data_IF_272970182940
#
_entry.id   IF_272970182940
#
_cell.length_a   1.000
_cell.length_b   1.000
_cell.length_c   1.000
_cell.angle_alpha   90.00
_cell.angle_beta   90.00
_cell.angle_gamma   90.00
#
_symmetry.space_group_name_H-M   'P 1'
#
loop_
_entity.id
_entity.type
_entity.pdbx_description
1 polymer ?
#
# COMPACT_ATOMS: atom_id res chain seq x y z
N UNK A 1 -23.80 -2.15 -26.59
CA UNK A 1 -24.50 -1.78 -25.70
C UNK A 1 -23.08 -1.70 -24.91
N UNK A 2 -22.48 -0.43 -24.20
CA UNK A 2 -21.84 -0.11 -22.97
C UNK A 2 -22.22 -0.91 -21.37
N UNK A 3 -21.80 -1.61 -21.26
CA UNK A 3 -21.83 -2.19 -20.00
C UNK A 3 -21.11 -1.28 -18.81
N UNK A 4 -22.43 -0.72 -18.12
CA UNK A 4 -21.60 -0.12 -17.32
C UNK A 4 -22.26 -0.78 -15.77
N UNK A 5 -21.24 -0.23 -14.54
CA UNK A 5 -21.68 -1.07 -13.60
C UNK A 5 -21.89 0.15 -12.14
N UNK A 6 -22.70 0.50 -11.36
CA UNK A 6 -22.50 1.57 -10.12
C UNK A 6 -21.85 0.90 -9.05
N UNK A 7 -20.73 1.14 -8.51
CA UNK A 7 -19.81 0.91 -7.67
C UNK A 7 -19.86 1.62 -6.32
N UNK A 8 -19.95 1.51 -5.38
CA UNK A 8 -19.86 2.25 -3.86
C UNK A 8 -18.62 2.46 -3.32
N UNK A 9 -17.74 3.20 -3.18
CA UNK A 9 -16.38 3.13 -2.55
C UNK A 9 -16.62 4.06 -1.49
N UNK A 10 -15.77 4.36 -0.69
CA UNK A 10 -15.23 5.45 0.30
C UNK A 10 -15.73 6.91 0.33
N UNK A 11 -16.06 7.47 -1.13
CA UNK A 11 -16.37 8.64 -1.32
C UNK A 11 -17.55 9.03 -2.50
N UNK A 12 -18.58 7.77 -2.33
CA UNK A 12 -19.72 7.52 -2.89
C UNK A 12 -19.48 6.72 -3.81
N UNK A 13 -21.15 5.94 -4.55
CA UNK A 13 -21.27 5.84 -5.58
C UNK A 13 -20.67 6.13 -7.16
N UNK A 14 -19.29 5.53 -7.88
CA UNK A 14 -19.14 5.94 -8.62
C UNK A 14 -19.86 4.79 -9.97
N UNK A 15 -19.90 5.59 -10.89
CA UNK A 15 -20.23 4.41 -12.29
C UNK A 15 -18.95 4.29 -13.33
N UNK A 16 -19.03 2.67 -13.36
CA UNK A 16 -17.67 2.30 -14.59
C UNK A 16 -18.25 1.86 -15.41
N UNK A 17 -18.15 2.36 -16.22
CA UNK A 17 -18.17 1.99 -18.05
C UNK A 17 -16.75 1.09 -18.41
N UNK A 18 -17.16 -0.30 -19.29
CA UNK A 18 -15.91 -0.59 -19.88
C UNK A 18 -16.30 0.05 -21.33
N UNK A 19 -14.95 0.71 -21.85
CA UNK A 19 -15.00 0.68 -22.99
C UNK A 19 -13.51 -0.37 -24.00
N UNK A 20 -14.49 -0.99 -25.04
CA UNK A 20 -13.62 -2.25 -25.31
C UNK A 20 -12.52 -1.83 -26.37
N UNK A 21 -12.38 -0.20 -27.02
CA UNK A 21 -11.83 0.02 -27.93
C UNK A 21 -10.53 1.06 -27.04
N UNK A 22 -10.62 1.08 -25.73
CA UNK A 22 -9.54 1.91 -24.89
C UNK A 22 -9.03 0.56 -23.80
N UNK A 23 -7.12 1.29 -23.81
CA UNK A 23 -6.99 0.67 -23.00
C UNK A 23 -7.11 0.80 -21.65
N UNK A 24 -7.34 0.11 -20.79
CA UNK A 24 -7.72 0.45 -19.14
C UNK A 24 -7.14 1.07 -18.31
N UNK A 25 -7.84 1.93 -18.49
CA UNK A 25 -6.99 3.44 -17.36
C UNK A 25 -6.19 2.86 -16.42
N UNK A 26 -5.05 3.24 -16.11
CA UNK A 26 -4.14 2.57 -14.19
C UNK A 26 -5.19 2.85 -13.35
N UNK A 27 -6.23 4.12 -13.45
CA UNK A 27 -6.90 4.65 -12.53
C UNK A 27 -8.06 4.17 -12.48
N UNK A 28 -8.66 3.33 -13.31
CA UNK A 28 -9.90 2.76 -13.36
C UNK A 28 -10.04 1.53 -12.54
N UNK A 29 -8.85 0.66 -12.11
CA UNK A 29 -8.76 -0.37 -11.35
C UNK A 29 -8.76 0.09 -10.16
N UNK A 30 -8.59 1.59 -9.55
CA UNK A 30 -8.37 2.53 -8.13
C UNK A 30 -9.99 1.86 -7.83
N UNK A 31 -11.07 1.83 -8.41
CA UNK A 31 -12.57 1.79 -8.13
C UNK A 31 -13.07 0.56 -7.28
N UNK A 32 -12.45 -0.27 -7.88
CA UNK A 32 -12.66 -1.40 -7.53
C UNK A 32 -12.23 -1.61 -6.34
N UNK A 33 -10.55 -1.24 -6.44
CA UNK A 33 -9.69 -1.36 -5.11
C UNK A 33 -10.87 -0.46 -3.88
N UNK A 34 -10.81 0.57 -3.96
CA UNK A 34 -11.55 1.55 -2.87
C UNK A 34 -12.79 0.56 -2.60
N UNK A 35 -13.66 -0.14 -3.13
CA UNK A 35 -14.81 -0.68 -3.28
C UNK A 35 -14.54 -2.47 -2.17
N UNK A 36 -13.32 -2.29 -2.16
CA UNK A 36 -12.67 -3.35 -1.41
C UNK A 36 -12.44 -2.76 0.15
N UNK A 37 -11.89 -1.54 -0.09
CA UNK A 37 -11.44 -1.22 1.03
C UNK A 37 -12.88 -0.47 2.15
N UNK A 38 -13.68 -0.29 1.20
CA UNK A 38 -15.20 0.49 1.49
C UNK A 38 -15.80 -0.79 2.35
N UNK A 39 -15.61 -2.17 1.47
CA UNK A 39 -16.35 -2.97 1.68
C UNK A 39 -15.63 -3.58 3.11
N UNK A 40 -14.53 -3.78 3.57
CA UNK A 40 -13.59 -4.29 4.74
C UNK A 40 -13.20 -3.25 5.67
N UNK A 41 -13.79 -2.49 5.61
CA UNK A 41 -13.60 -1.25 6.66
C UNK A 41 -11.95 -0.77 7.00
N UNK A 42 -11.02 -1.30 5.77
CA UNK A 42 -9.33 -1.69 6.54
C UNK A 42 -8.97 -0.14 6.27
N UNK A 43 -9.04 0.87 5.11
CA UNK A 43 -8.73 2.10 5.19
C UNK A 43 -9.02 2.94 6.26
N UNK A 44 -10.32 2.77 6.45
CA UNK A 44 -11.39 3.97 7.77
C UNK A 44 -10.64 3.47 8.30
N UNK A 45 -10.29 2.01 9.38
CA UNK A 45 -9.80 1.96 10.47
C UNK A 45 -8.83 2.16 10.86
N UNK A 46 -7.59 2.09 9.41
CA UNK A 46 -6.45 2.25 9.47
C UNK A 46 -6.25 3.96 9.65
N UNK A 47 -6.46 4.89 9.50
CA UNK A 47 -6.88 6.44 8.89
C UNK A 47 -7.33 6.94 10.78
N UNK A 48 -8.41 6.09 11.39
CA UNK A 48 -9.06 5.98 12.68
C UNK A 48 -7.79 5.89 13.68
N UNK A 49 -7.29 4.53 13.75
CA UNK A 49 -6.35 4.30 14.58
C UNK A 49 -5.08 4.78 14.59
N UNK A 50 -4.72 5.75 13.55
CA UNK A 50 -3.77 6.35 13.45
C UNK A 50 -3.27 7.23 14.29
N UNK A 51 -1.80 6.96 14.64
CA UNK A 51 -1.12 7.68 15.86
C UNK A 51 -0.83 9.34 15.73
N UNK A 52 -0.68 9.91 14.44
CA UNK A 52 -0.74 11.22 13.87
C UNK A 52 -1.76 12.17 14.60
N UNK A 53 -1.20 13.08 15.17
CA UNK A 53 -2.27 14.11 16.06
C UNK A 53 -1.91 15.50 15.12
N UNK A 54 -3.01 15.74 15.21
CA UNK A 54 -2.68 17.63 14.88
C UNK A 54 -3.54 18.49 15.54
N UNK A 55 -2.78 19.36 15.81
CA UNK A 55 -3.60 20.51 17.28
C UNK A 55 -3.93 21.49 16.86
N UNK A 56 -3.47 22.05 15.73
CA UNK A 56 -3.92 22.97 14.83
C UNK A 56 -4.99 22.75 13.70
N UNK A 57 -6.11 24.09 14.10
CA UNK A 57 -7.79 24.15 13.32
C UNK A 57 -7.06 23.98 11.18
N UNK A 58 -5.95 24.59 11.36
CA UNK A 58 -5.44 24.71 9.66
C UNK A 58 -4.89 23.88 9.38
N UNK A 59 -4.84 22.07 9.92
CA UNK A 59 -3.94 21.27 9.87
C UNK A 59 -4.08 20.49 8.92
N UNK A 60 -4.20 19.50 8.10
CA UNK A 60 -4.85 18.48 7.04
C UNK A 60 -5.75 17.41 7.82
N UNK A 61 -6.61 17.23 6.94
CA UNK A 61 -7.62 16.18 7.76
C UNK A 61 -6.18 15.02 7.94
N UNK A 62 -5.92 14.05 8.85
CA UNK A 62 -5.51 12.79 9.15
C UNK A 62 -5.62 11.65 7.44
N UNK A 63 -7.15 11.57 7.13
CA UNK A 63 -7.37 11.01 5.78
C UNK A 63 -6.70 11.55 4.67
N UNK A 64 -6.64 13.14 4.51
CA UNK A 64 -5.71 13.46 3.34
C UNK A 64 -4.05 13.15 3.17
N UNK A 65 -3.78 13.31 4.39
CA UNK A 65 -2.18 12.36 4.93
C UNK A 65 -1.87 11.42 4.42
N UNK A 66 -2.69 10.59 4.73
CA UNK A 66 -2.86 9.01 4.91
C UNK A 66 -2.87 8.43 3.79
N UNK A 67 -4.33 8.57 3.28
CA UNK A 67 -4.70 8.86 1.94
C UNK A 67 -3.59 9.07 0.79
N UNK A 68 -3.11 10.04 0.84
CA UNK A 68 -2.12 10.84 0.00
C UNK A 68 -0.77 10.18 -0.55
N UNK A 69 -0.32 9.40 0.94
CA UNK A 69 0.65 8.09 0.88
C UNK A 69 0.26 6.84 0.57
N UNK A 70 -0.72 6.69 0.83
CA UNK A 70 -1.71 5.31 -0.04
C UNK A 70 -1.36 5.33 -1.75
N UNK A 71 -2.12 6.37 -2.05
CA UNK A 71 -2.14 6.60 -3.22
C UNK A 71 -0.82 6.53 -4.11
N UNK A 72 0.30 6.97 -3.35
CA UNK A 72 1.51 7.20 -3.63
C UNK A 72 2.42 6.21 -3.90
N UNK A 73 2.07 5.32 -2.89
CA UNK A 73 2.48 3.45 -3.10
C UNK A 73 1.77 2.86 -4.22
N UNK A 74 0.45 3.02 -4.15
CA UNK A 74 -0.15 2.41 -5.84
C UNK A 74 -0.02 3.02 -6.93
N UNK A 75 0.95 4.31 -6.90
CA UNK A 75 1.41 4.62 -8.05
C UNK A 75 2.95 4.19 -8.61
N UNK A 76 3.22 3.37 -7.10
CA UNK A 76 5.04 2.95 -7.77
C UNK A 76 5.74 3.43 -7.36
N UNK A 77 5.37 5.00 -6.57
CA UNK A 77 6.66 5.95 -6.08
C UNK A 77 7.27 5.37 -5.03
N UNK A 78 8.53 5.74 -5.19
CA UNK A 78 9.95 5.40 -4.55
C UNK A 78 10.43 6.42 -3.94
N UNK A 79 10.39 7.82 -3.93
CA UNK A 79 10.49 8.86 -3.88
C UNK A 79 9.35 9.73 -3.11
N UNK A 80 9.62 10.50 -2.04
CA UNK A 80 8.36 11.68 -1.90
C UNK A 80 8.26 12.36 -2.70
N UNK A 81 9.52 13.25 -3.18
CA UNK A 81 9.23 14.11 -4.39
C UNK A 81 8.17 13.74 -5.80
N UNK A 82 8.43 12.18 -5.95
CA UNK A 82 7.23 11.78 -6.49
C UNK A 82 5.73 12.00 -6.53
N UNK A 83 5.18 12.38 -5.27
CA UNK A 83 4.06 12.42 -4.79
C UNK A 83 3.19 13.74 -4.96
N UNK A 84 4.17 14.68 -5.71
CA UNK A 84 3.81 16.01 -6.84
C UNK A 84 2.89 15.80 -7.58
N UNK A 85 3.25 14.45 -8.22
CA UNK A 85 2.92 14.11 -9.84
C UNK A 85 1.42 13.52 -9.19
N UNK A 86 0.78 13.02 -7.76
CA UNK A 86 -0.71 12.99 -8.15
C UNK A 86 -1.42 14.28 -7.45
N UNK A 87 -1.21 15.19 -7.53
CA UNK A 87 -1.96 16.84 -7.29
C UNK A 87 -2.40 16.79 -8.95
N UNK A 88 -2.65 16.36 -9.97
CA UNK A 88 -3.18 16.32 -11.02
C UNK A 88 -4.27 15.75 -11.10
N UNK A 89 -4.06 14.76 -9.97
CA UNK A 89 -5.22 13.47 -10.43
C UNK A 89 -6.70 14.20 -9.46
N UNK A 90 -7.54 14.46 -10.32
CA UNK A 90 -8.88 14.77 -9.47
C UNK A 90 -9.83 13.13 -9.25
N UNK A 91 -9.42 12.50 -9.35
CA UNK A 91 -10.46 11.37 -8.97
C UNK A 91 -10.23 10.71 -8.08
N UNK A 92 -9.01 9.82 -7.98
CA UNK A 92 -8.81 9.06 -7.28
C UNK A 92 -8.69 9.74 -5.45
N UNK A 93 -8.75 11.13 -4.83
CA UNK A 93 -8.82 11.39 -4.06
C UNK A 93 -10.45 11.74 -3.69
N UNK A 94 -11.44 11.28 -4.54
CA UNK A 94 -12.95 11.33 -4.48
C UNK A 94 -12.68 10.13 -4.17
N UNK A 95 -12.52 9.17 -5.01
CA UNK A 95 -12.45 7.59 -5.04
C UNK A 95 -11.82 7.68 -3.61
N UNK A 96 -11.32 7.68 -2.58
CA UNK A 96 -11.36 7.22 -1.69
C UNK A 96 -11.84 8.44 -0.27
N UNK A 97 -12.67 8.87 -0.16
CA UNK A 97 -13.19 10.17 0.50
C UNK A 97 -12.10 11.16 1.27
N UNK A 98 -11.10 11.16 0.14
CA UNK A 98 -10.41 12.59 0.73
C UNK A 98 -11.17 13.60 -0.12
N UNK A 99 -10.58 14.75 1.26
CA UNK A 99 -10.83 16.67 0.82
C UNK A 99 -9.33 17.25 -0.10
N UNK A 100 -8.66 16.66 -0.02
CA UNK A 100 -7.47 16.57 -1.02
C UNK A 100 -5.63 15.92 -0.97
N UNK A 101 -5.55 15.89 -1.78
CA UNK A 101 -3.49 15.49 -1.92
C UNK A 101 -3.07 16.63 -1.34
N UNK A 102 -2.44 16.30 -0.16
CA UNK A 102 -1.46 16.81 0.22
C UNK A 102 -0.11 17.08 -0.36
N UNK A 103 0.45 18.90 -0.05
CA UNK A 103 1.69 18.46 -0.68
C UNK A 103 2.83 17.64 -0.08
N UNK A 104 3.80 17.25 -0.49
CA UNK A 104 4.89 16.32 -0.38
C UNK A 104 5.96 16.91 1.49
N UNK A 105 5.85 18.41 1.24
CA UNK A 105 6.47 18.74 2.46
C UNK A 105 5.19 18.30 3.23
N UNK A 106 3.81 18.43 3.34
CA UNK A 106 3.33 18.40 4.23
C UNK A 106 3.04 17.14 4.62
N UNK A 107 3.54 15.74 3.73
CA UNK A 107 2.94 14.22 4.30
C UNK A 107 4.27 14.37 4.95
N UNK A 108 5.76 14.91 4.70
CA UNK A 108 6.91 14.24 5.01
C UNK A 108 6.98 14.83 6.76
N UNK A 109 6.07 15.97 6.94
CA UNK A 109 5.92 17.04 8.05
C UNK A 109 5.49 15.83 9.02
N UNK A 110 4.00 15.55 8.30
CA UNK A 110 3.16 14.85 9.33
C UNK A 110 3.61 13.21 9.69
N UNK A 111 4.18 12.13 8.89
CA UNK A 111 4.85 11.34 8.76
C UNK A 111 6.14 11.51 10.13
N UNK A 112 7.14 12.55 10.26
CA UNK A 112 7.92 13.07 10.93
C UNK A 112 6.91 13.16 12.08
N UNK A 113 5.41 13.47 12.80
CA UNK A 113 5.16 13.85 13.49
C UNK A 113 4.91 12.55 14.57
N UNK A 114 4.84 11.40 14.00
CA UNK A 114 4.38 10.31 14.13
C UNK A 114 5.33 9.94 15.40
N UNK A 115 5.00 9.38 16.48
CA UNK A 115 5.49 8.34 17.93
C UNK A 115 6.51 7.30 16.90
N UNK A 116 7.67 6.73 16.40
CA UNK A 116 7.88 5.91 16.45
C UNK A 116 7.49 4.49 16.79
N UNK A 117 7.74 3.83 18.42
CA UNK A 117 6.85 3.04 18.78
C UNK A 117 5.20 3.07 18.28
N UNK A 118 4.60 3.66 18.69
CA UNK A 118 3.22 3.57 18.14
C UNK A 118 3.04 4.07 16.91
N UNK A 119 3.79 4.30 15.80
CA UNK A 119 3.68 4.11 14.25
C UNK A 119 4.29 2.55 13.79
N UNK A 120 4.97 2.14 14.57
CA UNK A 120 5.43 0.64 14.07
C UNK A 120 4.11 -0.25 14.78
N UNK A 121 3.55 -0.13 16.04
CA UNK A 121 2.68 -0.98 16.30
C UNK A 121 1.41 -0.85 15.73
N UNK A 122 1.48 0.45 15.32
CA UNK A 122 -0.09 0.28 14.58
C UNK A 122 0.35 0.06 12.93
N UNK A 123 1.44 0.17 12.45
CA UNK A 123 1.66 -0.82 11.01
C UNK A 123 1.27 -1.79 11.11
N UNK A 124 2.59 -2.66 12.30
CA UNK A 124 2.25 -4.25 12.51
C UNK A 124 0.84 -4.63 12.73
N UNK A 125 0.11 -4.33 13.59
CA UNK A 125 -1.61 -4.43 13.54
C UNK A 125 -2.43 -4.57 12.15
N UNK A 126 -1.97 -3.33 11.49
CA UNK A 126 -2.98 -3.24 10.67
C UNK A 126 -2.40 -4.50 9.28
N UNK A 127 -1.24 -4.35 9.46
CA UNK A 127 -0.25 -5.27 7.92
C UNK A 127 -1.28 -6.71 8.92
N UNK A 128 -1.14 -7.02 10.08
CA UNK A 128 -1.39 -8.05 9.92
C UNK A 128 -2.81 -8.75 9.94
N UNK A 129 -3.82 -7.27 9.97
CA UNK A 129 -5.34 -7.48 10.52
C UNK A 129 -5.58 -7.62 8.84
N UNK A 130 -4.64 -7.11 7.64
CA UNK A 130 -5.09 -7.40 6.13
C UNK A 130 -4.95 -8.59 5.56
N UNK A 131 -3.72 -9.69 5.87
CA UNK A 131 -3.20 -10.57 6.00
C UNK A 131 -4.04 -11.63 6.77
N UNK A 132 -4.71 -11.82 8.12
CA UNK A 132 -5.14 -12.79 8.64
C UNK A 132 -6.19 -13.86 8.42
N UNK A 133 -7.15 -13.08 7.54
CA UNK A 133 -8.11 -14.04 7.26
C UNK A 133 -7.66 -14.84 5.81
N UNK A 134 -6.78 -14.47 5.30
CA UNK A 134 -6.02 -15.10 3.98
C UNK A 134 -5.07 -16.47 4.45
N UNK A 135 -4.64 -15.98 5.80
CA UNK A 135 -3.85 -17.29 6.35
C UNK A 135 -4.63 -18.17 7.32
N UNK A 136 -6.26 -18.30 6.81
CA UNK A 136 -7.21 -19.24 7.38
C UNK A 136 -7.53 -20.46 5.93
N UNK A 137 -6.77 -20.05 5.28
CA UNK A 137 -6.66 -21.13 4.27
C UNK A 137 -5.40 -21.41 3.81
N UNK A 138 -5.06 -22.63 3.21
CA UNK A 138 -3.95 -23.39 3.31
C UNK A 138 -2.45 -22.46 2.37
N UNK A 139 -1.76 -21.92 3.16
CA UNK A 139 -0.44 -20.98 2.23
C UNK A 139 1.15 -21.11 2.69
N UNK A 140 1.50 -21.07 1.85
CA UNK A 140 3.09 -20.92 2.05
C UNK A 140 3.54 -19.81 2.66
N UNK A 141 4.32 -19.70 3.79
CA UNK A 141 5.22 -18.62 4.10
C UNK A 141 6.60 -18.56 2.95
N UNK A 142 6.96 -17.64 2.52
CA UNK A 142 7.80 -17.49 1.73
C UNK A 142 8.55 -16.23 2.53
N UNK A 143 9.54 -16.01 2.99
CA UNK A 143 10.64 -15.38 3.76
C UNK A 143 12.18 -15.10 3.11
N UNK A 144 12.12 -13.96 2.38
CA UNK A 144 13.34 -13.42 1.78
C UNK A 144 13.77 -12.49 2.99
N UNK A 145 15.54 -12.62 2.38
CA UNK A 145 16.00 -11.29 2.67
C UNK A 145 16.48 -10.16 1.77
N UNK A 146 15.86 -8.89 1.71
CA UNK A 146 16.57 -8.23 0.77
C UNK A 146 17.88 -6.70 1.61
N UNK A 147 18.91 -6.81 0.74
CA UNK A 147 19.26 -5.68 1.02
C UNK A 147 19.05 -4.54 0.27
N UNK A 148 18.43 -3.46 1.15
CA UNK A 148 18.33 -2.13 0.39
C UNK A 148 19.81 -1.22 0.76
N UNK A 149 20.45 -0.80 -0.19
CA UNK A 149 21.18 -0.23 0.06
C UNK A 149 20.76 1.53 0.29
N UNK A 150 21.06 2.13 1.07
CA UNK A 150 20.65 3.24 1.64
C UNK A 150 21.81 4.26 0.82
N UNK A 151 21.73 5.50 0.20
CA UNK A 151 22.63 6.59 0.03
C UNK A 151 22.62 7.83 0.82
N UNK A 152 23.37 8.36 1.31
CA UNK A 152 23.71 9.01 2.39
C UNK A 152 23.87 9.03 3.80
N UNK A 153 23.76 9.20 5.07
CA UNK A 153 23.90 9.20 6.03
C UNK A 153 22.17 8.56 6.85
N UNK A 154 22.04 7.38 7.09
CA UNK A 154 20.26 7.22 6.94
C UNK A 154 20.70 6.60 8.31
N UNK A 155 19.85 7.02 9.09
CA UNK A 155 19.24 6.10 10.79
C UNK A 155 19.56 4.62 10.35
N UNK A 156 20.15 3.52 11.52
CA UNK A 156 20.24 1.87 11.33
C UNK A 156 20.61 1.80 10.01
N UNK A 157 21.42 2.21 9.13
CA UNK A 157 22.15 2.00 8.11
C UNK A 157 23.61 1.59 8.62
N UNK A 158 24.09 0.06 8.38
CA UNK A 158 25.65 -0.66 9.26
C UNK A 158 26.08 -0.73 7.82
N UNK A 159 27.13 -1.43 7.87
CA UNK A 159 27.96 -1.55 7.03
C UNK A 159 27.87 -2.98 7.59
N UNK A 160 27.80 -4.04 6.22
CA UNK A 160 27.19 -5.29 6.14
C UNK A 160 27.64 -5.78 4.92
N UNK A 161 26.83 -6.84 4.55
CA UNK A 161 27.06 -7.41 3.68
C UNK A 161 25.69 -6.82 2.50
N UNK A 162 26.73 -5.89 1.39
CA UNK A 162 25.88 -5.66 0.38
C UNK A 162 26.56 -6.13 -0.82
N UNK A 163 25.75 -7.16 -2.05
CA UNK A 163 26.68 -7.48 -2.63
C UNK A 163 26.36 -6.39 -4.38
N UNK A 164 25.95 -5.82 -4.20
CA UNK A 164 26.18 -4.52 -5.38
C UNK A 164 26.95 -3.64 -4.64
N UNK A 165 27.41 -3.36 -3.56
CA UNK A 165 28.27 -2.23 -3.23
C UNK A 165 28.84 -2.55 -1.77
N UNK A 166 30.19 -3.27 -1.61
CA UNK A 166 30.73 -3.59 -0.54
C UNK A 166 30.85 -2.69 0.05
N UNK A 167 31.15 -3.27 1.78
CA UNK A 167 31.98 -1.97 2.14
C UNK A 167 30.76 -0.51 2.88
N UNK A 168 29.93 -0.29 2.18
CA UNK A 168 28.73 0.79 2.38
C UNK A 168 27.62 0.65 3.14
N UNK A 169 27.42 1.67 4.33
CA UNK A 169 26.40 1.05 4.96
C UNK A 169 25.12 0.70 4.25
N UNK A 170 24.38 -0.76 4.86
CA UNK A 170 22.94 -0.75 3.79
C UNK A 170 22.08 -0.93 5.24
N UNK A 171 21.28 -1.29 5.20
CA UNK A 171 19.55 -1.61 6.13
C UNK A 171 19.10 -3.33 4.95
N UNK A 172 19.45 -4.21 6.39
CA UNK A 172 18.95 -5.48 6.00
C UNK A 172 17.06 -5.15 5.90
N UNK A 173 16.61 -5.71 4.81
CA UNK A 173 14.84 -5.29 5.10
C UNK A 173 14.72 -7.25 5.14
N UNK A 174 13.73 -7.53 6.23
CA UNK A 174 12.64 -9.25 5.73
C UNK A 174 11.36 -8.47 4.93
N UNK A 175 11.66 -9.14 3.97
CA UNK A 175 10.18 -9.41 3.17
C UNK A 175 9.40 -10.73 3.65
N UNK A 176 8.36 -10.58 3.80
CA UNK A 176 7.73 -11.45 4.43
C UNK A 176 6.86 -11.79 3.08
N UNK A 177 6.65 -12.90 1.87
CA UNK A 177 5.67 -13.13 1.62
C UNK A 177 4.53 -14.03 2.13
N UNK A 178 3.09 -13.42 1.89
CA UNK A 178 2.53 -14.81 2.20
C UNK A 178 1.91 -15.36 0.49
N UNK A 179 2.00 -16.31 0.15
CA UNK A 179 1.52 -16.87 -0.85
C UNK A 179 -0.02 -17.72 -0.49
N UNK A 180 -0.95 -17.50 -0.84
CA UNK A 180 -2.04 -18.07 -0.96
C UNK A 180 -1.71 -19.31 -1.54
N UNK A 181 -2.09 -20.50 -1.41
CA UNK A 181 -2.33 -21.85 -2.29
C UNK A 181 -3.68 -21.61 -3.06
N UNK A 182 -4.00 -21.18 -3.74
CA UNK A 182 -5.40 -21.43 -4.37
C UNK A 182 -5.13 -23.02 -5.13
N UNK A 183 -5.70 -24.17 -3.95
CA UNK A 183 -5.62 -25.12 -4.65
C UNK A 183 -7.42 -25.19 -4.81
N UNK A 184 -6.60 -24.93 -6.47
CA UNK A 184 -8.16 -26.13 -7.10
C UNK A 184 -7.25 -27.48 -7.26
N UNK A 185 -7.66 -28.45 -6.88
CA UNK A 185 -7.46 -29.77 -6.57
C UNK A 185 -6.30 -30.46 -7.51
N UNK A 186 -4.39 -29.79 -7.68
CA UNK A 186 -3.92 -30.38 -8.57
C UNK A 186 -3.74 -31.75 -8.59
N UNK A 187 -4.04 -32.69 -8.66
CA UNK A 187 -3.42 -33.94 -8.89
C UNK A 187 -1.83 -34.12 -9.26
N UNK A 188 -0.79 -34.13 -8.42
CA UNK A 188 0.10 -34.13 -8.75
C UNK A 188 0.35 -35.69 -9.26
N UNK A 189 0.51 -35.66 -10.20
CA UNK A 189 0.74 -37.17 -11.01
C UNK A 189 2.19 -37.02 -10.41
N UNK A 190 2.39 -38.24 -9.40
CA UNK A 190 3.42 -39.18 -9.77
C UNK A 190 4.33 -39.60 -11.04
N UNK A 191 5.50 -39.01 -11.63
CA UNK A 191 6.15 -39.67 -12.22
C UNK A 191 7.21 -40.56 -11.41
N UNK A 192 6.94 -41.55 -11.71
CA UNK A 192 8.08 -42.56 -10.58
C UNK A 192 9.02 -42.89 -11.59
N UNK A 193 10.08 -42.01 -11.13
CA UNK A 193 11.59 -42.18 -11.81
C UNK A 193 12.06 -43.89 -11.33
N UNK A 194 11.61 -44.25 -12.30
CA UNK A 194 12.60 -46.04 -11.78
C UNK A 194 13.68 -45.43 -12.58
N UNK A 195 14.96 -45.96 -12.23
CA UNK A 195 16.58 -46.01 -12.84
C UNK A 195 16.36 -47.33 -13.92
#
# INVERSE_FOLDING_TARGET
MQKSCLIDTLGGRIQVSWDQESAATPMGQMVFFAAYLETTGLFDTWVEESPLRYTSPNAPQKRDVLGTLFLSILAGHRRYAHVTALRSDGVSPNILGMGKIVSEDALRRALGKIPEAEGTEWMRKHLFKSVVAACQTPWILDIDTTVKPLFGHQEGAKVGYNPHKPGRPSCRIQIKLVTLILTKPVKLAHRNFQK
#
